data_IF_262660272099
#
_entry.id   IF_262660272099
#
_cell.length_a   1.000
_cell.length_b   1.000
_cell.length_c   1.000
_cell.angle_alpha   90.00
_cell.angle_beta   90.00
_cell.angle_gamma   90.00
#
_symmetry.space_group_name_H-M   'P 1'
#
loop_
_entity.id
_entity.type
_entity.pdbx_description
1 polymer ?
#
# COMPACT_ATOMS: atom_id res chain seq x y z
N UNK A 1 -0.96 22.64 8.61
CA UNK A 1 -0.93 21.98 9.29
C UNK A 1 -0.29 21.80 10.84
N UNK A 2 -1.66 21.64 11.93
CA UNK A 2 -0.85 22.11 13.31
C UNK A 2 -0.78 20.84 13.91
N UNK A 3 -1.59 19.77 14.39
CA UNK A 3 -1.90 18.53 14.19
C UNK A 3 -1.50 17.35 13.47
N UNK A 4 -0.42 16.05 14.01
CA UNK A 4 -0.32 15.13 12.94
C UNK A 4 -0.54 14.14 13.61
N UNK A 5 -1.36 13.02 13.45
CA UNK A 5 -1.84 12.07 13.92
C UNK A 5 -1.11 10.72 12.92
N UNK A 6 0.31 10.00 13.33
CA UNK A 6 0.75 8.90 12.62
C UNK A 6 -0.33 7.82 13.00
N UNK A 7 -0.25 6.80 12.05
CA UNK A 7 -1.09 5.22 12.12
C UNK A 7 -0.02 4.46 12.26
N UNK A 8 0.84 4.29 12.98
CA UNK A 8 1.72 3.16 12.97
C UNK A 8 1.74 1.65 12.84
N UNK A 9 2.43 0.60 11.97
CA UNK A 9 2.43 -0.74 12.58
C UNK A 9 3.59 -0.87 13.65
N UNK A 10 2.65 -1.75 14.47
CA UNK A 10 4.05 -2.51 15.64
C UNK A 10 4.94 -3.76 15.16
N UNK A 11 4.49 -3.87 13.72
CA UNK A 11 5.47 -4.86 13.73
C UNK A 11 6.82 -3.89 13.02
N UNK A 12 6.99 -2.80 12.80
CA UNK A 12 8.50 -1.83 12.37
C UNK A 12 9.08 -1.48 13.03
N UNK A 13 10.22 -1.71 13.10
CA UNK A 13 11.38 -0.86 14.02
C UNK A 13 11.54 0.12 14.65
N UNK A 14 11.07 -0.20 16.12
CA UNK A 14 11.13 1.13 16.38
C UNK A 14 11.63 2.46 16.09
N UNK A 15 13.02 2.28 16.01
CA UNK A 15 14.39 3.31 15.24
C UNK A 15 13.74 4.16 14.18
N UNK A 16 13.00 3.65 13.13
CA UNK A 16 11.98 4.44 11.82
C UNK A 16 11.28 5.12 12.46
N UNK A 17 10.61 4.83 13.54
CA UNK A 17 9.11 5.46 13.76
C UNK A 17 9.91 6.89 14.93
N UNK A 18 11.05 6.41 15.41
CA UNK A 18 11.21 7.12 15.97
C UNK A 18 12.08 8.69 15.47
N UNK A 19 12.59 8.05 14.26
CA UNK A 19 13.16 9.03 13.30
C UNK A 19 12.35 9.99 12.90
N UNK A 20 11.21 9.04 12.21
CA UNK A 20 9.80 9.58 11.86
C UNK A 20 9.28 10.98 12.77
N UNK A 21 9.29 10.72 14.52
CA UNK A 21 8.61 11.31 15.78
C UNK A 21 9.75 12.64 15.42
N UNK A 22 10.96 12.41 15.41
CA UNK A 22 12.45 13.34 15.55
C UNK A 22 11.96 14.76 14.44
N UNK A 23 11.75 14.32 13.19
CA UNK A 23 11.62 15.24 12.04
C UNK A 23 10.18 15.82 11.89
N UNK A 24 9.14 15.16 12.62
CA UNK A 24 8.27 15.95 13.15
C UNK A 24 7.54 16.84 14.29
N UNK A 25 8.95 16.96 15.27
CA UNK A 25 8.90 17.19 16.55
C UNK A 25 8.24 18.64 16.36
N UNK A 26 8.11 19.82 15.27
CA UNK A 26 7.52 21.23 15.46
C UNK A 26 6.10 20.89 15.09
N UNK A 27 5.60 19.88 15.36
CA UNK A 27 3.80 19.57 14.96
C UNK A 27 3.34 19.00 16.22
N UNK A 28 2.14 19.40 17.12
CA UNK A 28 1.74 18.41 17.69
C UNK A 28 1.11 17.25 17.57
N UNK A 29 1.88 16.08 17.51
CA UNK A 29 1.88 14.88 17.36
C UNK A 29 0.82 13.90 18.25
N UNK A 30 0.20 12.88 17.86
CA UNK A 30 -0.45 11.89 18.05
C UNK A 30 0.33 10.58 17.29
N UNK A 31 -0.15 9.22 17.84
CA UNK A 31 0.81 8.13 17.66
C UNK A 31 -0.47 7.16 17.92
N UNK A 32 -1.15 6.69 16.65
CA UNK A 32 -2.13 5.52 17.08
C UNK A 32 -1.07 3.84 16.53
N UNK A 33 -0.86 3.43 17.38
CA UNK A 33 -0.51 2.08 17.22
C UNK A 33 -1.25 1.32 17.05
N UNK A 34 -1.18 -0.23 15.87
CA UNK A 34 -1.66 -1.08 15.59
C UNK A 34 -0.91 -2.10 15.09
N UNK A 35 -1.05 -3.44 14.75
CA UNK A 35 -0.79 -4.71 14.47
C UNK A 35 -1.30 -4.82 12.90
N UNK A 36 -0.60 -4.22 11.63
CA UNK A 36 -1.16 -4.06 10.81
C UNK A 36 -1.68 -5.78 10.06
N UNK A 37 -3.13 -6.33 9.64
CA UNK A 37 -2.87 -7.23 9.21
C UNK A 37 -4.71 -7.00 8.46
N UNK A 38 -5.26 -8.30 7.97
CA UNK A 38 -6.15 -7.70 7.03
C UNK A 38 -7.62 -7.85 8.10
N UNK A 39 -7.51 -8.55 9.14
CA UNK A 39 -8.57 -8.25 10.16
C UNK A 39 -8.88 -6.62 10.99
N UNK A 40 -7.74 -6.21 10.96
CA UNK A 40 -7.63 -4.49 11.36
C UNK A 40 -8.20 -4.28 10.12
N UNK A 41 -8.35 -4.15 8.93
CA UNK A 41 -8.77 -3.39 7.58
C UNK A 41 -10.53 -3.39 8.07
N UNK A 42 -10.95 -3.17 9.19
CA UNK A 42 -12.77 -3.06 9.44
C UNK A 42 -13.23 -1.78 9.98
N UNK A 43 -14.55 -1.58 10.00
CA UNK A 43 -15.12 -0.30 10.52
C UNK A 43 -15.29 -0.18 11.81
N UNK A 44 -15.16 -1.14 12.74
CA UNK A 44 -14.76 -1.19 13.89
C UNK A 44 -13.65 -0.35 14.50
N UNK A 45 -12.07 -0.30 13.54
CA UNK A 45 -11.03 0.26 13.70
C UNK A 45 -11.23 1.54 13.15
N UNK A 46 -11.87 1.84 11.93
CA UNK A 46 -11.98 3.19 11.06
C UNK A 46 -12.80 3.79 12.42
N UNK A 47 -13.89 3.62 13.31
CA UNK A 47 -14.54 4.26 13.97
C UNK A 47 -13.80 4.26 15.27
N UNK A 48 -12.82 3.71 15.64
CA UNK A 48 -11.97 3.87 16.94
C UNK A 48 -11.18 5.05 16.71
N UNK A 49 -10.37 4.96 15.57
CA UNK A 49 -9.48 6.01 14.86
C UNK A 49 -10.13 7.59 15.16
N UNK A 50 -11.22 7.47 13.96
CA UNK A 50 -11.72 8.75 14.37
C UNK A 50 -12.61 9.47 15.57
N UNK A 51 -12.87 8.63 16.19
CA UNK A 51 -13.20 9.03 17.79
C UNK A 51 -12.15 9.73 18.24
N UNK A 52 -10.89 8.92 18.44
CA UNK A 52 -9.93 9.63 19.10
C UNK A 52 -9.48 11.15 18.20
N UNK A 53 -9.44 11.11 16.78
CA UNK A 53 -9.25 12.34 16.06
C UNK A 53 -9.93 13.43 16.96
N UNK A 54 -10.91 13.12 16.76
CA UNK A 54 -12.71 14.46 17.03
C UNK A 54 -11.94 14.50 18.25
N UNK A 55 -11.92 13.43 19.48
CA UNK A 55 -11.92 13.85 20.74
C UNK A 55 -10.67 14.54 21.49
N UNK A 56 -9.15 14.75 19.99
CA UNK A 56 -8.50 15.15 19.84
C UNK A 56 -8.62 16.76 19.34
N UNK A 57 -9.64 16.96 18.82
CA UNK A 57 -9.86 18.47 18.27
C UNK A 57 -8.86 18.62 16.91
N UNK A 58 -9.10 17.05 15.61
CA UNK A 58 -8.45 17.41 14.80
C UNK A 58 -9.31 18.51 13.88
N UNK A 59 -8.62 19.19 13.42
CA UNK A 59 -9.29 20.10 11.92
C UNK A 59 -9.00 19.66 10.89
N UNK A 60 -9.78 20.63 9.69
CA UNK A 60 -9.50 19.59 7.96
C UNK A 60 -8.34 19.95 7.69
N UNK A 61 -7.53 20.92 7.98
CA UNK A 61 -6.08 21.65 8.02
C UNK A 61 -4.75 20.37 8.65
N UNK A 62 -5.10 19.76 9.61
CA UNK A 62 -4.38 18.80 10.44
C UNK A 62 -4.34 17.84 8.83
N UNK A 63 -3.51 16.95 9.43
CA UNK A 63 -2.64 15.61 9.01
C UNK A 63 -3.02 14.41 9.59
N UNK A 64 -3.25 13.13 8.71
CA UNK A 64 -2.63 11.94 9.12
C UNK A 64 -1.88 11.51 8.10
N UNK A 65 -0.97 10.92 9.04
CA UNK A 65 0.19 10.17 8.01
C UNK A 65 0.23 8.29 8.67
N UNK A 66 -0.05 7.68 7.12
CA UNK A 66 0.30 6.13 7.10
C UNK A 66 1.57 5.94 7.21
N UNK A 67 2.08 5.00 8.13
CA UNK A 67 3.50 4.41 8.70
C UNK A 67 3.49 2.73 8.37
N UNK A 68 3.34 2.10 7.47
CA UNK A 68 2.71 1.09 7.66
C UNK A 68 2.87 0.43 6.14
N UNK A 69 2.51 -0.94 5.63
CA UNK A 69 2.37 -1.62 4.05
C UNK A 69 0.83 -1.38 3.90
N UNK A 70 -0.02 -1.53 2.76
CA UNK A 70 -0.67 -1.18 1.78
C UNK A 70 -2.34 -1.56 2.68
N UNK A 71 -2.27 -2.27 3.91
CA UNK A 71 -3.72 -2.95 4.46
C UNK A 71 -3.63 -1.31 5.58
N UNK A 72 -2.68 -0.49 5.87
CA UNK A 72 -2.61 0.38 6.70
C UNK A 72 -2.50 1.82 6.25
N UNK A 73 -1.73 1.89 5.09
CA UNK A 73 -2.81 2.75 4.00
C UNK A 73 -4.07 2.91 3.38
N UNK A 74 -4.51 1.86 3.01
CA UNK A 74 -5.94 2.30 2.51
C UNK A 74 -6.62 2.52 4.03
N UNK A 75 -6.67 1.53 5.46
CA UNK A 75 -7.42 2.32 6.05
C UNK A 75 -6.93 3.40 6.72
N UNK A 76 -5.73 4.18 6.73
CA UNK A 76 -5.80 5.70 7.13
C UNK A 76 -5.71 6.30 6.20
N UNK A 77 -6.05 6.10 4.90
CA UNK A 77 -6.63 7.34 3.95
C UNK A 77 -8.18 6.89 4.25
N UNK A 78 -8.73 6.01 4.39
CA UNK A 78 -10.53 6.23 4.19
C UNK A 78 -10.52 7.06 5.74
N UNK A 79 -9.89 6.59 6.78
CA UNK A 79 -10.35 7.06 7.88
C UNK A 79 -10.22 8.82 7.64
N UNK A 80 -9.07 9.21 7.89
CA UNK A 80 -8.88 10.82 6.50
C UNK A 80 -9.86 11.31 5.75
N UNK A 81 -10.26 10.73 4.79
CA UNK A 81 -11.59 11.19 4.39
C UNK A 81 -12.85 11.18 5.10
N UNK A 82 -13.12 10.50 5.65
CA UNK A 82 -14.31 10.70 6.47
C UNK A 82 -14.29 11.18 7.90
N UNK A 83 -13.17 11.69 8.18
CA UNK A 83 -12.91 12.35 9.60
C UNK A 83 -12.89 13.81 9.34
N UNK A 84 -14.11 14.30 9.23
CA UNK A 84 -14.62 15.86 8.85
C UNK A 84 -14.54 16.38 7.40
N UNK A 85 -15.11 15.22 6.38
CA UNK A 85 -15.73 15.04 5.40
C UNK A 85 -13.88 15.62 4.45
N UNK A 86 -12.78 15.00 4.94
CA UNK A 86 -11.23 15.28 4.92
C UNK A 86 -10.83 15.49 5.18
N UNK A 87 -9.52 15.14 5.90
CA UNK A 87 -8.13 15.61 6.42
C UNK A 87 -7.34 15.40 5.61
N UNK A 88 -5.85 15.80 5.77
CA UNK A 88 -4.57 15.31 4.93
C UNK A 88 -4.10 14.18 5.25
N UNK A 89 -3.92 13.62 4.19
CA UNK A 89 -3.28 12.11 3.59
C UNK A 89 -2.06 12.27 3.53
N UNK A 90 -0.67 11.87 4.20
CA UNK A 90 0.24 11.51 3.30
C UNK A 90 0.48 10.03 4.06
N UNK A 91 1.26 9.13 2.78
CA UNK A 91 1.09 7.44 2.82
C UNK A 91 2.78 7.81 2.71
N UNK A 92 3.22 6.88 3.87
CA UNK A 92 4.64 6.34 4.18
C UNK A 92 4.57 4.65 3.70
N UNK A 93 4.36 4.14 2.79
CA UNK A 93 4.53 2.70 2.21
C UNK A 93 5.81 2.26 3.07
N UNK A 94 5.45 1.21 3.51
CA UNK A 94 7.01 0.33 4.59
C UNK A 94 7.05 -1.12 3.46
N UNK A 95 6.28 -1.53 3.07
CA UNK A 95 5.90 -2.99 2.16
C UNK A 95 6.64 -2.71 0.90
N UNK A 96 7.15 -3.47 0.00
CA UNK A 96 7.62 -2.87 -1.33
C UNK A 96 6.71 -3.05 -2.22
N UNK A 97 5.50 -3.83 -1.47
CA UNK A 97 3.86 -3.95 -2.61
C UNK A 97 3.38 -2.43 -2.39
N UNK A 98 3.24 -2.08 -1.02
CA UNK A 98 2.51 -0.47 -1.03
C UNK A 98 3.43 0.47 -1.95
N UNK A 99 4.72 0.07 -1.45
CA UNK A 99 5.66 1.20 -2.36
C UNK A 99 5.26 1.43 -4.06
N UNK A 100 4.99 0.31 -4.95
CA UNK A 100 4.73 0.19 -6.01
C UNK A 100 3.15 0.52 -6.38
N UNK A 101 2.55 -0.48 -5.68
CA UNK A 101 0.98 0.07 -5.38
C UNK A 101 0.00 0.13 -5.40
N UNK A 102 -0.02 -0.40 -3.86
CA UNK A 102 -1.24 0.02 -2.87
C UNK A 102 -1.12 1.79 -2.38
N UNK A 103 -0.16 1.71 -2.61
CA UNK A 103 0.15 3.60 -2.19
C UNK A 103 -0.46 4.86 -3.48
N UNK A 104 -0.69 4.26 -4.47
CA UNK A 104 -0.64 4.84 -5.82
C UNK A 104 -2.36 4.43 -6.62
N UNK A 105 -3.00 5.56 -6.34
CA UNK A 105 -4.12 5.74 -7.53
C UNK A 105 -5.35 5.52 -6.43
N UNK A 106 -5.42 6.28 -5.38
CA UNK A 106 -6.63 6.91 -4.50
C UNK A 106 -7.32 5.34 -4.02
N UNK A 107 -7.02 4.34 -4.15
CA UNK A 107 -8.30 3.10 -4.09
C UNK A 107 -7.70 3.51 -2.40
N UNK A 108 -9.05 3.17 -1.93
CA UNK A 108 -9.19 3.52 -0.28
C UNK A 108 -10.29 2.47 -0.10
N UNK A 109 -10.13 1.63 1.31
CA UNK A 109 -11.30 0.90 1.93
C UNK A 109 -10.93 -0.09 3.10
N UNK A 110 -12.52 -0.63 3.50
CA UNK A 110 -11.73 -1.61 4.12
C UNK A 110 -12.40 -2.59 3.80
N UNK A 111 -12.60 -4.28 4.82
CA UNK A 111 -13.18 -4.72 4.36
C UNK A 111 -14.68 -5.06 5.09
N UNK A 112 -15.88 -5.72 4.58
CA UNK A 112 -17.33 -5.90 5.38
C UNK A 112 -16.86 -7.84 5.24
N UNK A 113 -18.32 -8.15 6.02
CA UNK A 113 -18.11 -9.50 6.31
C UNK A 113 -18.27 -10.25 4.61
N UNK A 114 -19.21 -9.64 3.80
CA UNK A 114 -19.15 -9.53 2.91
C UNK A 114 -17.87 -10.12 1.70
N UNK A 115 -16.65 -9.44 2.32
CA UNK A 115 -15.90 -9.59 1.45
C UNK A 115 -14.43 -8.35 1.62
N UNK A 116 -13.78 -8.48 1.19
CA UNK A 116 -12.56 -7.80 0.85
C UNK A 116 -12.67 -6.32 -0.23
N UNK A 117 -12.09 -5.04 0.41
CA UNK A 117 -12.10 -3.72 -0.29
C UNK A 117 -13.62 -3.39 -0.45
N UNK A 118 -14.63 -3.48 -0.25
CA UNK A 118 -15.92 -3.32 -0.76
C UNK A 118 -17.03 -2.49 0.15
N UNK A 119 -16.18 -1.91 0.79
CA UNK A 119 -16.26 -0.56 1.61
C UNK A 119 -15.09 0.54 1.66
N UNK A 120 -15.34 1.52 0.38
CA UNK A 120 -14.11 2.55 0.14
C UNK A 120 -14.39 3.50 -0.60
N UNK A 121 -13.69 4.47 -0.98
CA UNK A 121 -13.78 5.84 -1.67
C UNK A 121 -12.39 5.99 -2.52
N UNK A 122 -12.50 6.52 -3.08
CA UNK A 122 -11.47 6.91 -4.02
C UNK A 122 -10.53 8.54 -3.07
N UNK A 123 -9.75 8.66 -2.51
CA UNK A 123 -9.07 9.25 -1.81
C UNK A 123 -7.58 9.78 -2.14
N UNK A 124 -6.73 10.63 -2.92
CA UNK A 124 -5.67 10.59 -3.13
C UNK A 124 -4.64 11.34 -2.15
N UNK A 125 -3.80 10.75 -1.68
CA UNK A 125 -2.65 11.61 -0.56
C UNK A 125 -2.17 12.84 -1.32
N UNK A 126 -1.98 13.91 -0.58
CA UNK A 126 -1.00 14.57 -0.47
C UNK A 126 0.37 14.66 -0.94
N UNK A 127 0.88 13.19 -0.48
CA UNK A 127 1.82 13.04 -1.46
C UNK A 127 2.06 11.86 -0.76
N UNK A 128 2.93 10.86 -1.16
CA UNK A 128 3.43 9.62 -1.30
C UNK A 128 5.22 9.82 -0.62
N UNK A 129 5.78 9.33 0.38
CA UNK A 129 6.96 9.13 0.51
C UNK A 129 7.55 7.67 0.77
N UNK A 130 8.26 7.43 -0.48
CA UNK A 130 9.08 6.11 -0.61
C UNK A 130 10.45 6.27 -0.10
N UNK A 131 10.83 5.35 0.90
CA UNK A 131 12.07 5.43 1.66
C UNK A 131 12.57 4.14 1.38
N UNK A 132 13.20 3.56 0.48
CA UNK A 132 13.68 2.05 0.26
C UNK A 132 14.64 1.38 1.70
N UNK A 133 14.87 1.94 2.03
CA UNK A 133 16.12 1.96 3.26
C UNK A 133 14.97 0.90 4.56
N UNK A 134 13.74 1.13 4.60
CA UNK A 134 12.66 0.32 5.08
C UNK A 134 12.63 -1.27 4.74
N UNK A 135 12.57 -1.36 3.43
CA UNK A 135 12.81 -2.73 3.24
C UNK A 135 14.05 -3.48 3.54
N UNK A 136 15.20 -2.90 3.76
CA UNK A 136 16.00 -3.95 4.95
C UNK A 136 15.76 -4.79 5.67
N UNK A 137 14.70 -4.63 6.64
CA UNK A 137 13.72 -5.06 7.47
C UNK A 137 12.85 -6.16 6.68
N UNK A 138 12.23 -6.21 5.76
CA UNK A 138 11.30 -6.52 5.44
C UNK A 138 11.38 -8.08 4.99
N UNK A 139 10.47 -8.99 5.13
CA UNK A 139 10.81 -10.23 5.15
C UNK A 139 10.89 -10.60 3.60
N UNK A 140 11.74 -11.59 3.11
CA UNK A 140 11.72 -12.15 1.65
C UNK A 140 10.94 -12.63 0.89
N UNK A 141 9.50 -12.96 1.84
CA UNK A 141 8.27 -13.42 1.34
C UNK A 141 7.21 -12.49 0.60
N UNK A 142 7.28 -11.17 1.79
CA UNK A 142 6.93 -9.34 1.17
C UNK A 142 7.92 -9.14 0.08
N UNK A 143 9.44 -8.95 0.19
CA UNK A 143 10.03 -8.54 -0.98
C UNK A 143 9.15 -9.01 -2.16
N UNK A 144 9.31 -10.49 -2.37
CA UNK A 144 8.32 -11.51 -3.23
C UNK A 144 7.19 -10.74 -4.14
N UNK A 145 6.33 -10.68 -3.15
CA UNK A 145 4.66 -10.33 -2.69
C UNK A 145 4.99 -9.23 -3.77
N UNK A 146 5.35 -7.81 -3.49
CA UNK A 146 5.80 -6.33 -4.01
C UNK A 146 6.73 -6.61 -5.08
N UNK A 147 7.85 -7.76 -5.02
CA UNK A 147 8.25 -8.04 -6.57
C UNK A 147 7.33 -8.18 -7.89
N UNK A 148 6.21 -9.19 -7.47
CA UNK A 148 5.31 -9.92 -7.96
C UNK A 148 4.10 -8.41 -8.38
N UNK A 149 3.76 -7.40 -8.02
CA UNK A 149 3.09 -5.96 -8.87
C UNK A 149 4.38 -5.61 -9.78
N UNK A 150 5.74 -5.61 -9.65
CA UNK A 150 6.99 -4.45 -10.08
C UNK A 150 6.47 -5.79 -11.68
N UNK A 151 6.62 -7.11 -11.42
CA UNK A 151 6.36 -7.93 -12.50
C UNK A 151 5.12 -7.48 -13.44
N UNK A 152 4.14 -7.69 -12.71
CA UNK A 152 2.50 -7.19 -13.61
C UNK A 152 2.77 -6.09 -14.50
N UNK A 153 3.45 -4.75 -13.61
CA UNK A 153 3.57 -3.75 -14.56
C UNK A 153 4.20 -3.87 -15.80
N UNK A 154 5.19 -4.19 -15.54
CA UNK A 154 6.25 -4.14 -16.55
C UNK A 154 5.59 -5.60 -17.72
N UNK A 155 4.68 -6.54 -17.22
CA UNK A 155 4.74 -7.26 -18.17
C UNK A 155 2.99 -6.56 -19.31
N UNK A 156 2.62 -5.63 -18.40
CA UNK A 156 1.13 -4.65 -19.21
C UNK A 156 1.94 -3.61 -20.01
N UNK A 157 2.73 -3.15 -19.69
CA UNK A 157 3.30 -1.79 -20.64
C UNK A 157 5.01 -1.62 -20.94
N UNK A 158 5.53 -2.81 -19.81
CA UNK A 158 7.27 -2.69 -20.92
C UNK A 158 7.82 -3.67 -20.72
N UNK A 159 8.19 -4.13 -22.08
CA UNK A 159 8.92 -5.12 -22.23
C UNK A 159 10.52 -4.77 -22.29
N UNK A 160 10.89 -3.65 -22.07
CA UNK A 160 12.43 -3.50 -21.60
C UNK A 160 12.39 -3.40 -20.36
N UNK A 161 11.82 -2.93 -19.39
CA UNK A 161 11.73 -3.13 -18.20
C UNK A 161 11.52 -4.44 -17.58
N UNK A 162 10.59 -5.48 -18.26
CA UNK A 162 10.01 -6.96 -18.19
C UNK A 162 11.74 -7.80 -18.14
N UNK A 163 12.27 -7.24 -19.31
CA UNK A 163 13.83 -8.18 -19.18
C UNK A 163 14.77 -7.37 -18.47
N UNK A 164 14.69 -6.59 -18.23
CA UNK A 164 15.80 -5.76 -17.06
C UNK A 164 15.24 -5.80 -15.96
N UNK A 165 14.01 -6.69 -15.16
CA UNK A 165 13.87 -7.34 -13.92
C UNK A 165 14.51 -8.69 -14.19
N UNK A 166 14.21 -9.43 -15.23
CA UNK A 166 14.42 -11.03 -15.20
C UNK A 166 15.88 -10.89 -15.03
N UNK A 167 16.58 -9.73 -15.63
CA UNK A 167 18.37 -10.07 -15.13
C UNK A 167 18.61 -9.81 -13.77
N UNK A 168 17.88 -9.14 -13.00
CA UNK A 168 18.26 -8.00 -11.42
C UNK A 168 17.21 -8.53 -10.68
N UNK A 169 16.38 -9.48 -10.96
CA UNK A 169 15.59 -10.22 -9.64
C UNK A 169 16.05 -10.91 -8.71
N UNK A 170 17.27 -11.45 -8.81
CA UNK A 170 18.46 -12.31 -7.44
C UNK A 170 18.58 -11.24 -6.78
N UNK A 171 19.28 -9.93 -7.24
CA UNK A 171 19.43 -8.54 -6.65
C UNK A 171 18.49 -7.58 -6.11
N UNK A 172 17.61 -7.63 -6.83
CA UNK A 172 16.21 -6.70 -5.94
C UNK A 172 15.31 -7.44 -5.16
N UNK A 173 15.50 -9.11 -5.05
CA UNK A 173 14.64 -9.69 -4.10
C UNK A 173 15.21 -10.20 -2.80
N UNK A 174 16.83 -10.85 -3.21
CA UNK A 174 17.19 -11.55 -2.63
C UNK A 174 18.38 -10.17 -1.51
N UNK A 175 18.90 -9.75 -2.21
CA UNK A 175 20.38 -8.91 -1.76
C UNK A 175 19.90 -7.52 -1.52
N UNK A 176 18.74 -7.32 -1.58
CA UNK A 176 17.78 -6.11 -1.64
C UNK A 176 19.01 -4.75 -2.16
N UNK A 177 19.43 -4.70 -3.37
CA UNK A 177 20.50 -3.57 -3.77
C UNK A 177 19.63 -2.55 -3.84
N UNK A 178 19.99 -1.75 -3.21
CA UNK A 178 19.54 0.11 -3.46
C UNK A 178 19.52 0.12 -4.55
N UNK A 179 20.27 0.35 -5.16
CA UNK A 179 20.11 1.39 -6.75
C UNK A 179 19.11 0.70 -7.55
N UNK A 180 18.84 -0.73 -7.81
CA UNK A 180 18.05 -1.68 -8.26
C UNK A 180 16.52 -1.50 -7.59
N UNK A 181 16.24 -1.24 -6.23
CA UNK A 181 15.04 -1.10 -5.59
C UNK A 181 14.72 0.45 -6.60
N UNK A 182 15.87 1.13 -6.22
CA UNK A 182 14.70 2.99 -6.39
C UNK A 182 14.43 2.55 -7.83
N UNK A 183 15.67 2.55 -8.61
CA UNK A 183 14.56 2.09 -10.18
C UNK A 183 13.58 1.19 -10.32
N UNK A 184 13.51 0.27 -10.31
CA UNK A 184 12.24 -0.61 -10.28
C UNK A 184 10.90 -0.18 -9.35
N UNK A 185 11.01 0.57 -8.14
CA UNK A 185 10.26 1.00 -7.70
C UNK A 185 9.78 2.49 -8.73
N UNK A 186 10.72 2.92 -8.86
CA UNK A 186 10.79 4.08 -10.15
C UNK A 186 9.55 3.39 -11.48
N UNK A 187 9.80 2.52 -11.91
CA UNK A 187 9.57 2.03 -12.77
C UNK A 187 7.85 1.98 -12.73
N UNK A 188 8.23 1.26 -12.02
CA UNK A 188 6.50 0.39 -11.77
C UNK A 188 5.49 1.66 -11.53
N UNK A 189 6.14 2.51 -10.09
CA UNK A 189 4.66 3.62 -10.28
C UNK A 189 4.85 4.45 -11.14
N UNK A 190 6.19 5.04 -12.24
CA UNK A 190 5.37 5.39 -13.70
C UNK A 190 4.40 4.83 -14.35
N UNK A 191 4.72 3.51 -14.22
CA UNK A 191 3.38 2.79 -15.21
C UNK A 191 2.40 2.99 -14.75
N UNK A 192 2.34 2.35 -13.55
CA UNK A 192 0.84 2.99 -12.76
C UNK A 192 -0.03 4.17 -12.17
N UNK A 193 0.93 4.84 -12.38
CA UNK A 193 0.58 6.56 -12.17
C UNK A 193 -0.02 6.92 -13.69
N UNK A 194 0.74 6.31 -15.17
CA UNK A 194 0.16 6.93 -16.53
C UNK A 194 -1.26 6.00 -16.26
N UNK A 195 -1.10 5.11 -15.76
CA UNK A 195 -2.88 4.61 -16.50
C UNK A 195 -4.00 5.18 -14.91
N UNK A 196 -3.60 5.05 -14.58
CA UNK A 196 -4.43 5.74 -13.47
C UNK A 196 -4.39 7.24 -13.58
N UNK A 197 -3.39 7.96 -14.37
CA UNK A 197 -4.06 9.34 -14.54
C UNK A 197 -5.18 9.60 -15.65
N UNK A 198 -4.94 8.28 -16.63
CA UNK A 198 -6.65 8.09 -17.34
C UNK A 198 -7.05 7.73 -17.30
N UNK A 199 -7.54 6.72 -15.96
CA UNK A 199 -8.91 6.47 -15.31
C UNK A 199 -8.55 5.76 -14.13
N UNK A 200 -8.84 7.19 -13.35
CA UNK A 200 -9.01 7.08 -11.90
C UNK A 200 -9.74 6.15 -11.26
N UNK A 201 -11.23 6.05 -11.56
CA UNK A 201 -12.11 5.70 -11.06
C UNK A 201 -12.50 4.13 -11.90
N UNK A 202 -11.70 3.72 -12.63
CA UNK A 202 -11.46 1.95 -13.05
C UNK A 202 -12.64 1.61 -13.53
N UNK A 203 -13.25 2.25 -14.70
CA UNK A 203 -13.90 2.18 -15.43
C UNK A 203 -13.90 1.60 -16.65
N UNK A 204 -12.63 1.90 -17.46
CA UNK A 204 -11.83 0.79 -18.25
C UNK A 204 -10.52 0.56 -18.62
N UNK A 205 -10.08 1.08 -18.89
CA UNK A 205 -8.30 1.20 -18.93
C UNK A 205 -7.66 0.39 -17.86
N UNK A 206 -8.27 1.47 -16.83
CA UNK A 206 -7.26 0.73 -15.38
C UNK A 206 -7.02 -0.69 -14.88
N UNK A 207 -8.67 -1.05 -15.66
CA UNK A 207 -8.43 -2.71 -15.44
C UNK A 207 -7.52 -3.34 -16.19
N UNK A 208 -6.56 -3.15 -16.63
CA UNK A 208 -5.41 -3.92 -16.81
C UNK A 208 -4.63 -4.09 -15.87
N UNK A 209 -4.29 -3.44 -14.86
CA UNK A 209 -4.30 -3.74 -13.66
C UNK A 209 -4.20 -4.56 -12.44
N UNK A 210 -5.50 -5.24 -13.07
CA UNK A 210 -6.19 -6.42 -12.53
C UNK A 210 -5.40 -7.64 -13.22
N UNK A 211 -4.05 -7.83 -13.86
CA UNK A 211 -3.92 -8.83 -14.63
C UNK A 211 -3.38 -10.02 -13.24
N UNK A 212 -3.66 -10.78 -13.66
CA UNK A 212 -3.71 -12.10 -12.78
C UNK A 212 -4.52 -11.77 -11.31
N UNK A 213 -5.38 -10.98 -11.39
CA UNK A 213 -6.28 -10.72 -10.17
C UNK A 213 -6.96 -11.48 -9.47
N UNK A 214 -7.82 -11.79 -11.03
CA UNK A 214 -9.30 -12.80 -11.32
C UNK A 214 -9.32 -14.25 -10.46
N UNK A 215 -7.93 -14.97 -10.84
CA UNK A 215 -7.56 -16.20 -10.77
C UNK A 215 -6.99 -15.95 -9.14
N UNK A 216 -6.12 -14.87 -8.53
CA UNK A 216 -5.51 -14.49 -7.39
C UNK A 216 -6.34 -14.50 -6.53
N UNK A 217 -7.74 -13.37 -6.77
CA UNK A 217 -9.07 -13.61 -5.57
C UNK A 217 -9.51 -14.84 -5.53
N UNK A 218 -9.95 -15.66 -6.90
CA UNK A 218 -9.94 -17.23 -6.01
C UNK A 218 -9.21 -17.64 -5.43
N UNK A 219 -7.99 -17.79 -5.62
CA UNK A 219 -6.99 -18.57 -4.56
C UNK A 219 -7.09 -18.36 -2.99
N UNK A 220 -7.15 -17.28 -3.22
CA UNK A 220 -7.38 -16.12 -1.79
C UNK A 220 -8.84 -16.47 -1.47
N UNK A 221 -9.93 -16.73 -2.01
CA UNK A 221 -11.02 -17.06 -1.13
C UNK A 221 -11.26 -18.50 -1.06
N UNK A 222 -10.39 -19.27 -1.93
CA UNK A 222 -10.79 -20.95 -1.52
C UNK A 222 -9.69 -21.42 -0.50
N UNK A 223 -8.71 -20.85 0.07
CA UNK A 223 -7.95 -20.42 1.58
C UNK A 223 -8.59 -19.31 2.33
N UNK A 224 -9.96 -18.83 2.50
CA UNK A 224 -10.29 -18.00 3.34
C UNK A 224 -9.35 -17.13 3.74
N UNK A 225 -8.65 -16.51 3.39
CA UNK A 225 -7.80 -15.40 2.97
C UNK A 225 -6.70 -15.25 4.41
N UNK A 226 -6.21 -16.76 4.12
CA UNK A 226 -5.33 -17.48 5.21
C UNK A 226 -4.01 -17.04 4.90
N UNK A 227 -3.04 -16.91 6.10
CA UNK A 227 -1.54 -16.82 5.80
C UNK A 227 -0.84 -17.44 4.87
N UNK A 228 -1.64 -18.77 4.53
CA UNK A 228 -0.67 -19.42 3.76
C UNK A 228 -0.19 -19.28 2.98
N UNK A 229 -1.14 -18.35 1.64
CA UNK A 229 -0.84 -18.06 0.42
C UNK A 229 -1.26 -16.18 0.66
N UNK A 230 -0.12 -15.81 0.37
CA UNK A 230 -0.53 -13.86 0.23
C UNK A 230 -0.26 -13.35 -1.04
N UNK A 231 -1.00 -12.24 -1.37
CA UNK A 231 -1.90 -11.48 -2.29
C UNK A 231 -0.70 -11.80 -3.51
N UNK A 232 0.34 -11.37 -3.33
CA UNK A 232 1.51 -11.32 -4.22
C UNK A 232 1.83 -12.83 -5.05
N UNK A 233 1.93 -13.58 -3.92
CA UNK A 233 2.00 -15.06 -4.78
C UNK A 233 0.92 -15.34 -5.30
N UNK A 234 -0.42 -15.60 -4.58
CA UNK A 234 -1.43 -15.80 -5.69
C UNK A 234 -1.52 -15.03 -7.06
N UNK A 235 -1.40 -13.34 -6.74
CA UNK A 235 -0.92 -12.73 -8.12
C UNK A 235 -0.10 -13.37 -9.10
N UNK A 236 1.00 -13.30 -8.67
CA UNK A 236 1.91 -14.57 -9.54
C UNK A 236 1.49 -15.25 -10.00
N UNK A 237 0.95 -16.59 -9.32
CA UNK A 237 0.15 -17.51 -9.80
C UNK A 237 -0.78 -17.43 -10.57
N UNK A 238 -1.81 -16.20 -10.43
CA UNK A 238 -2.86 -15.82 -11.36
C UNK A 238 -2.51 -15.44 -12.83
N UNK A 239 -0.92 -14.79 -12.75
CA UNK A 239 -0.57 -14.18 -14.09
C UNK A 239 -0.35 -15.37 -14.39
N UNK A 240 0.42 -16.29 -13.91
CA UNK A 240 0.61 -17.73 -14.89
C UNK A 240 -0.34 -18.63 -15.80
N UNK A 241 -1.53 -18.52 -14.58
CA UNK A 241 -2.88 -19.15 -15.27
C UNK A 241 -3.12 -18.01 -16.69
N UNK A 242 -3.31 -17.18 -16.27
CA UNK A 242 -3.67 -16.37 -17.18
C UNK A 242 -2.98 -15.98 -18.84
N UNK A 243 -2.01 -16.34 -18.26
CA UNK A 243 -0.81 -16.54 -19.97
C UNK A 243 -0.46 -17.76 -20.49
N UNK A 244 -1.33 -18.66 -20.07
CA UNK A 244 -1.54 -19.95 -20.81
C UNK A 244 -3.24 -19.87 -21.64
N UNK A 245 -4.42 -18.82 -21.26
CA UNK A 245 -5.40 -18.51 -21.91
C UNK A 245 -4.99 -17.56 -23.28
#
# INVERSE_FOLDING_TARGET
VKKICIISDNKLPKLLLKKLIKSLKKYDLRIFKLTANEKTKSIKVVNKIIEKLLKDNFNRSDCVIAFGGGVLGDLSAFVSNLTKRGLKFVNIPTTLLAQVDASIGGKTGINSDQGKNLIGTYYQPDFVLTDTSVLKSLPQREMISGYGEILKHSLILDKKFFLWLSKNAKKIVNKKNNALLINAIFKSCKIKSKIVNRDEKEENLRMILNFGHTFAHGFEGAKNFSKKLNHGEAVLLGMMMASQL
#
